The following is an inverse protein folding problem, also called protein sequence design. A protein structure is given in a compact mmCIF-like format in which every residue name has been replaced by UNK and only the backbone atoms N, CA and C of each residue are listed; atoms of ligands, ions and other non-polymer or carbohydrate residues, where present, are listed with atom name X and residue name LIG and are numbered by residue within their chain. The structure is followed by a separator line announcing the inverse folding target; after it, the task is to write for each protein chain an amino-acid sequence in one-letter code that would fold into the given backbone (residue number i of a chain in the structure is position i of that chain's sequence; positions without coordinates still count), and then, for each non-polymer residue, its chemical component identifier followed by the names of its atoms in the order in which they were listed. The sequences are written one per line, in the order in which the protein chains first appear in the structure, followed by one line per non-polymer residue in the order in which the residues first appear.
data_IF_015166630385
#
_entry.id   IF_015166630385
#
_cell.length_a   1.000
_cell.length_b   1.000
_cell.length_c   1.000
_cell.angle_alpha   90.00
_cell.angle_beta   90.00
_cell.angle_gamma   90.00
#
_symmetry.space_group_name_H-M   'P 1'
#
loop_
_entity.id
_entity.type
_entity.pdbx_description
1 polymer ?
#
# COMPACT_ATOMS: atom_id res chain seq x y z
N UNK A 1 14.17 -20.17 -6.28
CA UNK A 1 13.11 -19.05 -5.69
C UNK A 1 12.27 -18.64 -7.45
N UNK A 2 10.80 -19.33 -6.97
CA UNK A 2 10.27 -18.90 -7.95
C UNK A 2 9.38 -17.15 -7.71
N UNK A 3 9.13 -16.37 -8.04
CA UNK A 3 8.56 -14.67 -8.03
C UNK A 3 7.76 -14.84 -8.84
N UNK A 4 6.09 -14.40 -8.23
CA UNK A 4 4.98 -13.93 -9.18
C UNK A 4 5.10 -12.35 -8.90
N UNK A 5 4.61 -11.19 -9.41
CA UNK A 5 4.73 -9.89 -8.92
C UNK A 5 3.34 -9.30 -9.97
N UNK A 6 2.67 -8.44 -8.61
CA UNK A 6 1.39 -7.75 -9.37
C UNK A 6 1.32 -6.80 -8.69
N UNK A 7 0.52 -5.64 -9.05
CA UNK A 7 0.84 -4.09 -8.60
C UNK A 7 -0.87 -3.75 -9.16
N UNK A 8 -1.60 -2.77 -8.88
CA UNK A 8 -2.49 -1.84 -9.17
C UNK A 8 -4.11 -2.86 -9.51
N UNK A 9 -4.17 -3.64 -7.94
CA UNK A 9 -5.02 -4.69 -7.98
C UNK A 9 -6.19 -3.92 -7.41
N UNK A 10 -6.30 -2.55 -7.11
CA UNK A 10 -7.56 -1.61 -6.66
C UNK A 10 -8.97 -2.20 -6.35
N UNK A 11 -8.28 -3.52 -5.24
CA UNK A 11 -9.61 -3.86 -4.15
C UNK A 11 -10.28 -2.91 -3.88
N UNK A 12 -10.59 -2.10 -3.91
CA UNK A 12 -11.62 -0.98 -3.39
C UNK A 12 -12.45 -1.37 -4.28
N UNK A 13 -12.25 -1.24 -5.62
CA UNK A 13 -13.22 -1.80 -6.83
C UNK A 13 -13.97 -3.01 -7.15
N UNK A 14 -13.27 -3.77 -6.41
CA UNK A 14 -13.42 -5.54 -6.74
C UNK A 14 -12.50 -6.32 -6.21
N UNK A 15 -12.85 -7.53 -6.12
CA UNK A 15 -12.35 -8.49 -5.49
C UNK A 15 -11.77 -9.13 -6.71
N UNK A 16 -10.02 -10.11 -6.32
CA UNK A 16 -9.17 -10.51 -7.17
C UNK A 16 -8.86 -11.91 -6.55
N UNK A 17 -8.99 -12.90 -7.54
CA UNK A 17 -8.10 -14.22 -6.84
C UNK A 17 -7.00 -14.46 -7.70
N UNK A 18 -5.94 -14.10 -6.79
CA UNK A 18 -4.81 -14.60 -7.25
C UNK A 18 -4.28 -16.14 -6.96
N UNK A 19 -4.18 -17.20 -7.82
CA UNK A 19 -3.63 -18.48 -7.35
C UNK A 19 -2.13 -18.55 -7.84
N UNK A 20 -1.70 -19.58 -6.57
CA UNK A 20 -0.17 -19.99 -7.00
C UNK A 20 -0.39 -21.35 -7.41
N UNK A 21 -0.29 -21.36 -8.90
CA UNK A 21 -0.62 -22.27 -9.94
C UNK A 21 1.15 -23.09 -10.31
N UNK A 22 1.88 -21.93 -10.08
CA UNK A 22 3.18 -22.48 -10.70
C UNK A 22 4.05 -22.68 -9.08
N UNK A 23 3.70 -23.18 -8.11
CA UNK A 23 4.41 -23.36 -7.18
C UNK A 23 5.33 -21.96 -6.34
N UNK A 24 4.80 -20.57 -6.47
CA UNK A 24 5.83 -19.56 -6.52
C UNK A 24 6.49 -19.52 -4.97
N UNK A 25 7.72 -19.07 -4.75
CA UNK A 25 8.00 -18.72 -3.62
C UNK A 25 8.10 -17.98 -3.01
N UNK A 26 7.62 -16.58 -3.72
CA UNK A 26 7.17 -15.45 -3.11
C UNK A 26 6.39 -14.90 -4.27
N UNK A 27 4.86 -14.14 -3.33
CA UNK A 27 4.64 -13.38 -4.38
C UNK A 27 4.81 -12.02 -3.65
N UNK A 28 5.24 -10.82 -4.59
CA UNK A 28 5.01 -9.42 -4.68
C UNK A 28 3.75 -8.34 -5.03
N UNK A 29 3.48 -8.29 -4.13
CA UNK A 29 2.12 -7.42 -4.33
C UNK A 29 3.03 -5.76 -4.33
N UNK A 30 3.30 -5.05 -5.38
CA UNK A 30 3.98 -4.00 -5.54
C UNK A 30 3.29 -2.17 -5.82
N UNK A 31 2.33 -2.14 -4.79
CA UNK A 31 1.87 -0.78 -4.71
C UNK A 31 -0.07 -0.66 -5.44
N UNK A 32 -0.56 0.17 -5.33
CA UNK A 32 -2.05 0.07 -5.55
C UNK A 32 -3.04 -1.12 -5.25
N UNK A 33 -2.35 -1.91 -4.37
CA UNK A 33 -3.83 -2.63 -3.84
C UNK A 33 -4.77 -2.55 -3.08
N UNK A 34 -4.71 -1.42 -2.45
CA UNK A 34 -5.69 -0.78 -1.27
C UNK A 34 -6.04 0.12 -1.37
N UNK A 35 -6.86 0.69 -0.44
CA UNK A 35 -6.71 2.38 0.18
C UNK A 35 -6.91 2.14 1.75
N UNK A 36 -6.03 2.67 2.40
CA UNK A 36 -5.94 2.17 4.00
C UNK A 36 -6.73 2.66 4.65
N UNK A 37 -7.34 3.74 4.36
CA UNK A 37 -8.42 4.65 5.28
C UNK A 37 -9.92 3.67 5.20
N UNK A 38 -10.35 2.63 4.34
CA UNK A 38 -10.84 1.46 4.75
C UNK A 38 -10.38 0.40 6.10
N UNK A 39 -9.13 0.07 6.07
CA UNK A 39 -8.92 -0.69 7.39
C UNK A 39 -9.02 0.12 8.46
N UNK A 40 -9.12 0.91 9.07
CA UNK A 40 -9.51 1.86 10.01
C UNK A 40 -10.87 2.05 10.22
N UNK A 41 -12.11 2.38 9.18
CA UNK A 41 -13.43 2.14 9.59
C UNK A 41 -13.68 0.61 9.94
N UNK A 42 -12.98 -0.30 10.16
CA UNK A 42 -13.93 -1.66 10.68
C UNK A 42 -13.88 -1.11 12.46
N UNK A 43 -13.13 -0.08 13.21
CA UNK A 43 -13.59 0.29 14.45
C UNK A 43 -14.09 1.35 14.91
N UNK A 44 -14.29 1.95 14.35
CA UNK A 44 -14.89 3.53 14.38
C UNK A 44 -16.52 3.58 13.94
N UNK A 45 -16.96 3.33 12.67
CA UNK A 45 -18.02 3.26 12.39
C UNK A 45 -19.15 2.01 11.78
N UNK A 46 -19.04 1.36 13.04
CA UNK A 46 -19.86 -0.02 12.34
C UNK A 46 -21.16 -0.07 12.20
N UNK A 47 -21.71 1.40 12.11
CA UNK A 47 -23.37 1.49 12.11
C UNK A 47 -23.68 2.05 10.67
N UNK A 48 -22.57 3.03 10.17
CA UNK A 48 -23.33 3.88 8.96
C UNK A 48 -22.77 3.41 7.85
N UNK A 49 -21.75 2.77 7.53
CA UNK A 49 -21.23 2.54 5.85
C UNK A 49 -21.21 1.58 5.39
N UNK A 50 -21.80 0.61 4.85
CA UNK A 50 -21.80 -0.65 4.50
C UNK A 50 -20.94 -1.09 3.42
N UNK A 51 -20.50 -0.07 2.59
CA UNK A 51 -19.61 -0.28 1.67
C UNK A 51 -18.01 0.13 2.19
N UNK A 52 -17.58 0.82 3.23
CA UNK A 52 -16.31 0.45 3.69
C UNK A 52 -16.39 -0.70 4.64
N UNK A 53 -17.52 -1.13 5.46
CA UNK A 53 -17.24 -2.72 5.84
C UNK A 53 -17.03 -3.57 4.77
N UNK A 54 -17.63 -3.64 3.74
CA UNK A 54 -17.33 -4.53 2.52
C UNK A 54 -16.19 -4.75 1.89
N UNK A 55 -15.59 -3.25 1.37
CA UNK A 55 -14.12 -3.14 1.29
C UNK A 55 -13.28 -3.91 2.34
N UNK A 56 -13.01 -3.25 3.74
CA UNK A 56 -12.41 -3.80 4.68
C UNK A 56 -12.25 -5.31 4.60
N UNK A 57 -13.51 -5.69 4.41
CA UNK A 57 -13.67 -8.08 4.64
C UNK A 57 -13.06 -8.10 3.16
N UNK A 58 -13.08 -7.47 2.21
CA UNK A 58 -12.59 -7.81 0.65
C UNK A 58 -11.21 -8.03 0.55
N UNK A 59 -10.69 -6.80 1.48
CA UNK A 59 -8.95 -6.85 1.68
C UNK A 59 -9.18 -7.92 2.80
N UNK A 60 -9.16 -7.84 3.74
CA UNK A 60 -9.01 -9.27 4.94
C UNK A 60 -8.98 -10.29 3.90
N UNK A 61 -10.10 -10.70 3.39
CA UNK A 61 -10.04 -11.88 2.95
C UNK A 61 -9.30 -12.25 1.63
N UNK A 62 -8.71 -11.13 0.63
CA UNK A 62 -7.78 -11.17 0.00
C UNK A 62 -6.65 -11.55 0.50
N UNK A 63 -6.59 -10.85 1.58
CA UNK A 63 -4.75 -11.28 2.22
C UNK A 63 -4.72 -12.36 2.72
N UNK A 64 -5.76 -12.54 3.35
CA UNK A 64 -5.36 -14.48 3.81
C UNK A 64 -5.80 -15.19 2.94
N UNK A 65 -6.28 -15.42 1.87
CA UNK A 65 -5.95 -16.29 0.84
C UNK A 65 -5.10 -16.06 -0.16
N UNK A 66 -4.22 -15.08 -0.04
CA UNK A 66 -2.56 -15.15 -0.40
C UNK A 66 -1.82 -15.54 0.22
N UNK A 67 -1.71 -15.20 1.56
CA UNK A 67 -0.93 -16.06 2.60
C UNK A 67 -1.24 -17.08 2.77
N UNK A 68 -2.32 -18.00 2.85
CA UNK A 68 -2.38 -19.16 2.41
C UNK A 68 -1.64 -20.00 1.26
N UNK A 69 -2.30 -19.38 -0.13
CA UNK A 69 -1.14 -20.09 -0.85
C UNK A 69 0.11 -19.69 -1.36
N UNK A 70 0.62 -18.48 -0.71
CA UNK A 70 1.96 -18.74 -1.03
C UNK A 70 2.94 -18.10 0.21
N UNK A 71 4.09 -19.23 0.43
CA UNK A 71 5.42 -19.42 1.50
C UNK A 71 5.43 -17.57 1.72
N UNK A 72 5.55 -16.91 0.78
CA UNK A 72 6.32 -15.57 1.53
C UNK A 72 5.20 -14.59 0.74
N UNK A 73 4.72 -13.80 1.16
CA UNK A 73 3.94 -12.41 0.69
C UNK A 73 4.96 -11.58 0.73
N UNK A 74 5.29 -10.20 0.12
CA UNK A 74 6.25 -9.10 0.15
C UNK A 74 4.57 -7.97 -0.06
N UNK A 75 4.74 -7.08 0.35
CA UNK A 75 3.79 -6.13 0.17
C UNK A 75 4.24 -4.71 0.38
N UNK A 76 4.62 -3.60 -0.85
CA UNK A 76 5.23 -1.99 -0.64
C UNK A 76 3.66 -1.59 -1.38
N UNK A 77 3.82 -0.43 -0.53
CA UNK A 77 2.69 0.43 -0.99
C UNK A 77 3.24 1.25 -1.73
N UNK A 78 1.72 1.62 -3.17
CA UNK A 78 1.87 2.69 -3.67
C UNK A 78 1.31 4.01 -3.40
N UNK A 79 0.78 4.41 -3.87
CA UNK A 79 0.13 5.80 -4.00
C UNK A 79 -1.25 5.46 -3.41
N UNK A 80 -2.35 4.82 -4.22
CA UNK A 80 -3.60 4.22 -3.51
C UNK A 80 -3.68 4.25 -1.99
N UNK A 81 -3.43 3.18 -1.63
CA UNK A 81 -2.80 3.13 -0.19
C UNK A 81 -3.15 3.95 0.55
N UNK A 82 -2.68 5.49 -0.02
CA UNK A 82 -2.54 6.70 0.99
C UNK A 82 -3.89 7.34 0.68
N UNK A 83 -4.36 7.06 -0.24
CA UNK A 83 -5.78 7.66 -0.48
C UNK A 83 -6.85 8.10 0.59
N UNK A 84 -7.30 8.97 0.80
CA UNK A 84 -8.13 9.38 1.65
C UNK A 84 -7.93 8.81 3.32
N UNK A 85 -6.59 8.87 3.49
CA UNK A 85 -5.86 8.45 4.71
C UNK A 85 -4.49 9.71 4.84
N UNK A 86 -3.76 9.33 6.03
CA UNK A 86 -2.67 10.17 6.47
C UNK A 86 -1.50 9.10 6.06
N UNK A 87 -0.64 10.11 5.24
CA UNK A 87 0.44 9.31 4.70
C UNK A 87 1.16 9.03 5.78
N UNK A 88 1.30 9.51 7.23
CA UNK A 88 2.16 9.41 7.89
C UNK A 88 1.73 8.32 8.95
N UNK A 89 0.60 7.68 8.57
CA UNK A 89 0.03 6.38 9.45
C UNK A 89 -0.42 5.33 8.25
N UNK A 90 -0.16 5.57 7.24
CA UNK A 90 -0.40 4.33 6.08
C UNK A 90 0.19 3.15 6.82
N UNK A 91 1.35 3.28 6.97
CA UNK A 91 2.36 1.96 6.90
C UNK A 91 1.97 1.20 8.19
N UNK A 92 1.56 1.87 9.58
CA UNK A 92 0.97 1.56 10.66
C UNK A 92 -0.04 1.08 10.86
N UNK A 93 -1.31 1.40 9.87
CA UNK A 93 -2.29 1.10 9.83
C UNK A 93 -2.28 -0.73 9.14
N UNK A 94 -1.96 -0.66 8.15
CA UNK A 94 -1.66 -1.50 7.53
C UNK A 94 -0.84 -2.78 7.71
N UNK A 95 0.01 -2.52 8.50
CA UNK A 95 0.86 -3.82 9.60
C UNK A 95 -0.16 -4.03 10.22
N UNK A 96 -0.11 -3.04 11.36
CA UNK A 96 -1.77 -3.37 12.27
C UNK A 96 -2.64 -4.20 11.63
N UNK A 97 -3.69 -4.00 10.62
CA UNK A 97 -4.53 -4.29 10.37
C UNK A 97 -3.67 -6.24 9.49
N UNK A 98 -2.83 -6.50 9.19
CA UNK A 98 -1.79 -8.00 8.67
C UNK A 98 -1.19 -8.53 9.66
N UNK A 99 -1.41 -7.70 11.24
CA UNK A 99 -0.48 -8.26 12.51
C UNK A 99 -0.32 -10.08 12.55
N UNK A 100 -1.41 -10.64 12.42
CA UNK A 100 -1.49 -11.88 12.49
C UNK A 100 -1.53 -12.89 11.40
N UNK A 101 -1.10 -12.29 9.76
CA UNK A 101 -0.39 -13.02 8.93
C UNK A 101 1.16 -13.02 9.26
N UNK A 102 1.10 -14.05 9.29
CA UNK A 102 2.78 -14.68 9.92
C UNK A 102 3.87 -14.29 9.04
N UNK A 103 3.68 -14.46 7.40
CA UNK A 103 3.95 -14.73 6.14
C UNK A 103 4.10 -13.51 5.20
N UNK A 104 3.68 -12.72 5.35
CA UNK A 104 3.57 -11.24 4.91
C UNK A 104 4.23 -10.09 5.64
N UNK A 105 5.10 -9.79 4.53
CA UNK A 105 6.06 -8.63 5.26
C UNK A 105 5.76 -7.20 4.15
N UNK A 106 5.15 -6.43 5.19
CA UNK A 106 4.96 -5.01 4.81
C UNK A 106 6.10 -4.25 4.73
N UNK A 107 6.67 -4.04 3.72
CA UNK A 107 7.63 -3.38 3.74
C UNK A 107 8.05 -1.42 2.95
N UNK A 108 9.18 -0.92 3.97
CA UNK A 108 9.06 0.45 3.03
C UNK A 108 10.46 1.03 3.52
N UNK A 109 11.38 1.31 2.66
CA UNK A 109 12.64 1.21 3.28
C UNK A 109 13.49 0.54 3.75
N UNK A 110 13.25 -0.83 3.54
CA UNK A 110 13.61 -1.81 4.06
C UNK A 110 14.19 -3.32 3.72
N UNK A 111 14.70 -4.15 3.97
CA UNK A 111 15.04 -5.37 2.98
C UNK A 111 14.75 -6.57 3.94
N UNK A 112 14.91 -7.63 3.15
CA UNK A 112 14.07 -9.29 3.46
C UNK A 112 15.32 -10.25 2.95
N UNK A 113 15.61 -11.02 4.07
CA UNK A 113 16.43 -11.92 2.93
C UNK A 113 15.72 -13.62 3.14
N UNK A 114 15.20 -13.89 1.96
CA UNK A 114 14.90 -15.14 2.01
C UNK A 114 15.64 -16.14 1.40
N UNK A 115 16.22 -17.24 2.18
CA UNK A 115 17.16 -18.63 1.46
C UNK A 115 18.07 -17.45 1.41
N UNK A 116 18.64 -17.40 -0.20
CA UNK A 116 19.92 -16.51 -0.92
C UNK A 116 19.73 -15.38 -1.81
N UNK A 117 18.28 -15.05 -1.30
CA UNK A 117 18.05 -14.05 -2.37
C UNK A 117 17.41 -12.83 -1.06
N UNK A 118 17.80 -11.63 -1.50
CA UNK A 118 17.94 -10.31 -0.43
C UNK A 118 16.89 -9.09 -1.11
N UNK A 119 15.92 -9.36 -0.76
CA UNK A 119 14.61 -8.41 -1.63
C UNK A 119 14.72 -6.99 -0.75
N UNK A 120 14.90 -5.68 -1.43
CA UNK A 120 15.23 -4.69 -1.59
C UNK A 120 13.55 -3.62 -1.45
N UNK A 121 13.01 -3.50 -0.61
CA UNK A 121 11.72 -2.69 -0.59
C UNK A 121 11.44 -1.16 -0.42
N UNK A 122 10.48 -0.37 -1.19
CA UNK A 122 10.18 1.08 -0.50
C UNK A 122 9.45 1.64 -1.88
N UNK A 123 8.77 2.47 -1.68
CA UNK A 123 7.80 2.99 -2.66
C UNK A 123 8.66 4.17 -3.59
N UNK A 124 9.00 4.07 -4.85
CA UNK A 124 9.97 4.86 -5.65
C UNK A 124 8.79 5.81 -6.36
N UNK A 125 8.89 6.97 -5.24
CA UNK A 125 8.26 8.20 -5.61
C UNK A 125 9.46 8.91 -6.62
N UNK A 126 8.85 9.91 -7.40
CA UNK A 126 9.13 10.91 -8.47
C UNK A 126 10.40 11.88 -7.81
N UNK A 127 10.97 12.06 -8.26
CA UNK A 127 12.13 13.52 -7.80
C UNK A 127 11.55 14.87 -8.80
N UNK A 128 10.36 14.74 -9.66
CA UNK A 128 9.69 15.94 -9.97
C UNK A 128 10.74 16.87 -10.75
N UNK A 129 12.02 15.80 -11.55
CA UNK A 129 12.75 16.31 -12.59
C UNK A 129 13.52 17.82 -11.44
N UNK A 130 14.10 16.68 -10.53
CA UNK A 130 14.84 17.67 -9.52
C UNK A 130 14.10 18.38 -8.63
N UNK A 131 13.10 18.52 -8.42
CA UNK A 131 12.19 19.16 -7.40
C UNK A 131 12.27 21.16 -8.16
N UNK A 132 11.88 20.61 -9.62
CA UNK A 132 11.87 22.02 -10.09
C UNK A 132 10.68 22.78 -10.16
N UNK A 133 10.73 23.96 -10.07
CA UNK A 133 9.82 24.93 -9.09
C UNK A 133 8.47 24.84 -10.25
N UNK A 134 8.65 24.56 -11.77
CA UNK A 134 7.72 24.56 -12.72
C UNK A 134 6.62 23.42 -12.46
N UNK A 135 7.89 22.20 -12.65
CA UNK A 135 6.64 20.79 -12.47
C UNK A 135 6.35 21.03 -11.24
N UNK A 136 6.73 20.94 -10.43
CA UNK A 136 6.06 21.30 -9.05
C UNK A 136 4.92 21.42 -8.75
N UNK A 137 4.90 23.07 -9.33
CA UNK A 137 3.70 23.63 -9.44
C UNK A 137 2.96 23.48 -10.29
N UNK A 138 2.74 23.07 -11.43
CA UNK A 138 1.87 21.85 -12.47
C UNK A 138 1.53 20.79 -12.17
N UNK A 139 2.15 19.90 -11.54
CA UNK A 139 1.92 18.67 -10.86
C UNK A 139 0.70 18.61 -9.71
N UNK A 140 0.57 19.53 -8.98
CA UNK A 140 0.01 19.85 -8.11
C UNK A 140 -1.49 20.05 -8.50
N UNK A 141 -1.90 20.45 -10.06
CA UNK A 141 -3.08 21.03 -10.34
C UNK A 141 -3.17 19.17 -11.15
N UNK A 142 -2.63 18.82 -11.37
CA UNK A 142 -3.09 17.34 -12.17
C UNK A 142 -3.37 16.05 -12.01
N UNK A 143 -2.12 15.86 -10.66
CA UNK A 143 -2.06 14.71 -9.40
C UNK A 143 -3.31 14.72 -8.52
N UNK A 144 -3.75 13.73 -8.69
CA UNK A 144 -5.05 13.53 -7.33
C UNK A 144 -4.47 13.60 -5.97
N UNK A 145 -3.49 13.08 -6.20
CA UNK A 145 -2.87 12.48 -4.48
C UNK A 145 -2.62 13.97 -3.55
N UNK A 146 -2.47 15.40 -4.29
CA UNK A 146 -2.13 16.47 -3.71
C UNK A 146 -3.49 17.14 -3.34
N UNK A 147 -4.83 16.68 -3.53
CA UNK A 147 -5.70 16.14 -3.47
C UNK A 147 -6.52 15.88 -2.09
N UNK A 148 -5.78 14.55 -2.13
CA UNK A 148 -6.99 13.53 -1.65
C UNK A 148 -5.93 12.63 -0.31
N UNK A 149 -4.99 13.14 -0.28
CA UNK A 149 -3.85 12.39 0.68
C UNK A 149 -3.54 13.55 1.78
N UNK A 150 -3.69 13.36 2.90
CA UNK A 150 -3.25 14.05 4.20
C UNK A 150 -2.08 13.22 4.74
N UNK A 151 -0.88 14.70 5.67
CA UNK A 151 0.34 14.11 6.22
C UNK A 151 -0.20 14.70 7.28
N UNK A 152 -0.11 14.36 8.28
CA UNK A 152 -0.09 14.49 10.09
C UNK A 152 1.12 15.50 10.62
N UNK A 153 2.28 14.53 9.77
CA UNK A 153 3.65 14.91 10.32
C UNK A 153 4.34 16.14 9.77
N UNK A 154 3.35 17.18 8.65
CA UNK A 154 3.62 18.29 8.37
C UNK A 154 2.59 19.50 8.61
N UNK A 155 3.05 20.20 10.01
CA UNK A 155 1.88 21.58 9.95
C UNK A 155 1.90 22.38 8.63
N UNK A 156 3.27 22.17 7.34
CA UNK A 156 2.42 23.67 7.10
C UNK A 156 2.80 23.10 5.45
N UNK A 157 3.35 21.99 5.11
CA UNK A 157 2.88 21.47 3.71
C UNK A 157 2.76 19.52 3.37
N UNK A 158 2.00 18.72 3.39
CA UNK A 158 1.29 17.73 3.26
C UNK A 158 2.26 17.59 1.48
N UNK A 159 2.04 18.34 1.02
CA UNK A 159 2.19 18.43 -0.50
C UNK A 159 4.09 18.50 -0.88
N UNK A 160 4.88 18.67 0.58
CA UNK A 160 6.27 18.55 0.16
C UNK A 160 6.47 17.39 0.51
N UNK A 161 6.11 16.45 1.45
CA UNK A 161 6.43 15.57 2.34
C UNK A 161 6.31 14.30 1.47
N UNK A 162 5.25 13.95 0.11
CA UNK A 162 5.58 13.27 -0.82
C UNK A 162 7.03 13.33 -1.52
N UNK A 163 7.46 14.08 -1.83
CA UNK A 163 8.87 14.73 -2.54
C UNK A 163 10.00 14.90 -1.65
N UNK A 164 10.34 14.69 -0.43
CA UNK A 164 11.75 14.80 0.43
C UNK A 164 12.17 13.78 0.10
N UNK A 165 13.55 14.16 0.15
CA UNK A 165 14.85 13.00 0.20
C UNK A 165 15.05 13.11 1.66
N UNK A 166 14.76 11.96 2.07
CA UNK A 166 15.64 11.57 3.32
C UNK A 166 16.53 10.64 2.79
#
# INVERSE_FOLDING_TARGET
MRIQIVSDLHLEFGDINIKNEDNVDVLILSGDILVDADLDMYDRRQEEMGFARERSRRFQDFFSRVCFQFPHVIYVAGNHEHYHGDFAKSYDLIKGALKDLTNIHVMEKEFIRLGDVTFVAGTLWTDMNKEDPITLNLIKGYMNDYRIIENSNEVVNYKRALYKKD
#
